data_IF_555379698426
#
_entry.id   IF_555379698426
#
_cell.length_a   1.000
_cell.length_b   1.000
_cell.length_c   1.000
_cell.angle_alpha   90.00
_cell.angle_beta   90.00
_cell.angle_gamma   90.00
#
_symmetry.space_group_name_H-M   'P 1'
#
loop_
_entity.id
_entity.type
_entity.pdbx_description
1 polymer ?
#
# COMPACT_ATOMS: atom_id res chain seq x y z
N UNK A 1 -32.09 5.55 -1.76
CA UNK A 1 -32.77 5.10 -1.27
C UNK A 1 -33.81 4.74 -0.46
N UNK A 2 -34.00 5.75 0.30
CA UNK A 2 -35.15 6.46 1.07
C UNK A 2 -35.05 7.63 0.47
N UNK A 3 -34.62 8.61 0.15
CA UNK A 3 -34.45 9.95 0.10
C UNK A 3 -33.85 10.51 -1.12
N UNK A 4 -33.83 9.09 -2.30
CA UNK A 4 -33.41 9.64 -3.78
C UNK A 4 -32.25 10.30 -4.01
N UNK A 5 -31.39 9.97 -3.09
CA UNK A 5 -30.20 10.69 -3.16
C UNK A 5 -28.98 9.80 -4.43
N UNK A 6 -27.90 10.34 -4.86
CA UNK A 6 -27.14 9.33 -5.21
C UNK A 6 -25.97 8.77 -4.72
N UNK A 7 -25.62 7.13 -4.80
CA UNK A 7 -24.92 6.68 -4.13
C UNK A 7 -23.51 6.60 -4.06
N UNK A 8 -22.70 6.83 -2.91
CA UNK A 8 -21.23 6.48 -3.03
C UNK A 8 -20.95 4.96 -3.99
N UNK A 9 -19.79 5.57 -4.75
CA UNK A 9 -19.90 4.17 -5.63
C UNK A 9 -18.26 3.57 -4.92
N UNK A 10 -17.50 4.34 -4.87
CA UNK A 10 -16.23 4.23 -4.20
C UNK A 10 -15.34 4.84 -3.03
N UNK A 11 -14.91 4.09 -2.04
CA UNK A 11 -13.67 4.53 -1.13
C UNK A 11 -12.24 4.87 -1.34
N UNK A 12 -11.69 5.87 -0.78
CA UNK A 12 -9.97 5.70 -0.49
C UNK A 12 -9.48 6.40 0.72
N UNK A 13 -8.82 4.73 0.81
CA UNK A 13 -7.96 4.37 2.19
C UNK A 13 -6.93 4.36 1.66
N UNK A 14 -6.03 4.46 3.05
CA UNK A 14 -4.34 3.45 2.23
C UNK A 14 -4.62 1.64 3.11
N UNK A 15 -3.94 1.20 2.33
CA UNK A 15 -3.77 -0.21 2.29
C UNK A 15 -2.64 -1.01 1.50
N UNK A 16 -2.27 -1.64 2.80
CA UNK A 16 -0.53 -1.91 2.10
C UNK A 16 -1.05 -3.00 3.25
N UNK A 17 0.74 -4.34 2.80
CA UNK A 17 1.18 -4.90 3.82
C UNK A 17 1.19 -4.02 5.34
N UNK A 18 1.41 -2.89 4.99
CA UNK A 18 1.86 -2.23 6.47
C UNK A 18 0.42 -1.90 6.86
N UNK A 19 -0.62 -1.84 6.23
CA UNK A 19 -1.47 -0.94 6.61
C UNK A 19 -2.66 -2.08 6.54
N UNK A 20 -3.22 -2.40 7.02
CA UNK A 20 -4.39 -3.14 7.02
C UNK A 20 -5.65 -2.77 7.96
N UNK A 21 -5.51 -1.21 8.42
CA UNK A 21 -7.23 -0.85 8.97
C UNK A 21 -8.00 -0.95 8.41
N UNK A 22 -8.19 -0.90 7.20
CA UNK A 22 -9.40 -1.17 6.67
C UNK A 22 -10.20 -2.39 6.54
N UNK A 23 -9.36 -3.44 6.84
CA UNK A 23 -9.92 -4.63 7.11
C UNK A 23 -10.89 -4.63 8.48
N UNK A 24 -10.46 -3.67 9.00
CA UNK A 24 -11.00 -3.87 10.39
C UNK A 24 -12.72 -3.35 10.54
N UNK A 25 -13.34 -3.50 9.72
CA UNK A 25 -15.03 -3.61 9.76
C UNK A 25 -15.19 -2.87 8.03
N UNK A 26 -14.11 -1.66 7.79
CA UNK A 26 -14.88 -1.25 6.52
C UNK A 26 -14.47 -1.89 5.30
N UNK A 27 -13.61 -2.96 5.30
CA UNK A 27 -13.87 -4.67 4.36
C UNK A 27 -14.93 -4.91 4.18
N UNK A 28 -15.69 -5.24 5.36
CA UNK A 28 -17.01 -5.83 5.37
C UNK A 28 -18.25 -4.76 4.82
N UNK A 29 -18.23 -3.72 5.32
CA UNK A 29 -19.25 -2.73 4.79
C UNK A 29 -18.58 -2.50 3.24
N UNK A 30 -17.70 -2.50 2.71
CA UNK A 30 -17.29 -1.78 1.59
C UNK A 30 -17.74 -3.30 0.57
N UNK A 31 -17.47 -4.69 0.94
CA UNK A 31 -18.44 -5.43 0.07
C UNK A 31 -19.73 -5.56 0.26
N UNK A 32 -20.40 -5.22 1.70
CA UNK A 32 -21.76 -5.52 1.79
C UNK A 32 -22.65 -4.33 1.00
N UNK A 33 -21.79 -2.78 0.87
CA UNK A 33 -22.76 -2.10 -0.13
C UNK A 33 -22.31 -1.66 -0.95
N UNK A 34 -21.62 -2.54 -1.50
CA UNK A 34 -20.80 -2.68 -2.62
C UNK A 34 -19.90 -1.53 -3.14
N UNK A 35 -19.42 -0.55 -2.13
CA UNK A 35 -18.71 0.62 -2.04
C UNK A 35 -17.10 -0.28 -2.15
N UNK A 36 -16.61 -0.38 -3.39
CA UNK A 36 -14.92 -0.74 -3.58
C UNK A 36 -14.08 0.27 -3.06
N UNK A 37 -12.68 -0.50 -2.47
CA UNK A 37 -11.67 0.32 -2.39
C UNK A 37 -11.17 0.68 -3.40
N UNK A 38 -10.62 2.09 -3.36
CA UNK A 38 -9.31 2.23 -4.59
C UNK A 38 -8.13 2.55 -3.20
N UNK A 39 -7.38 1.77 -3.53
CA UNK A 39 -6.65 1.27 -2.61
C UNK A 39 -5.24 2.47 -2.78
N UNK A 40 -4.81 3.68 -1.84
CA UNK A 40 -3.61 4.22 -2.01
C UNK A 40 -2.35 3.96 -1.27
N UNK A 41 -1.07 4.49 -1.06
CA UNK A 41 -0.25 4.16 -0.50
C UNK A 41 -0.21 2.59 -0.51
N UNK A 42 -0.25 1.86 -1.33
CA UNK A 42 0.48 0.76 -1.44
C UNK A 42 1.61 0.04 -1.18
N UNK A 43 2.30 0.99 -1.57
CA UNK A 43 4.03 0.59 -1.10
C UNK A 43 4.28 1.41 0.09
N UNK A 44 3.63 1.87 1.03
CA UNK A 44 3.90 2.53 2.18
C UNK A 44 4.81 3.84 1.76
N UNK A 45 4.83 4.72 1.14
CA UNK A 45 6.09 5.83 0.67
C UNK A 45 7.70 4.98 -0.31
N UNK A 46 6.85 3.82 -0.71
CA UNK A 46 7.90 3.13 -1.38
C UNK A 46 8.86 2.66 -0.29
N UNK A 47 8.84 2.63 0.90
CA UNK A 47 9.65 1.49 1.54
C UNK A 47 8.98 -0.06 1.76
N UNK A 48 8.33 -0.80 1.17
CA UNK A 48 7.79 -1.98 1.02
C UNK A 48 8.61 -2.47 -0.37
N UNK A 49 9.53 -1.68 -1.24
CA UNK A 49 10.42 -1.96 -1.97
C UNK A 49 11.65 -2.34 -1.47
N UNK A 50 11.70 -2.22 -0.68
CA UNK A 50 13.13 -2.56 0.47
C UNK A 50 14.41 -1.50 0.52
N UNK A 51 13.72 -0.19 -0.30
CA UNK A 51 14.89 0.66 -0.42
C UNK A 51 15.30 1.74 0.40
N UNK A 52 14.62 1.44 1.45
CA UNK A 52 15.39 2.19 2.81
C UNK A 52 15.74 1.31 3.65
N UNK A 53 15.73 -0.45 3.26
CA UNK A 53 16.55 -0.93 4.72
C UNK A 53 18.29 -0.78 4.89
N UNK A 54 18.30 -1.32 6.15
CA UNK A 54 19.79 -1.11 6.54
C UNK A 54 20.26 0.44 6.92
N UNK A 55 19.42 1.52 7.18
CA UNK A 55 19.50 2.79 7.31
C UNK A 55 19.96 3.36 5.65
N UNK A 56 19.38 2.98 4.68
CA UNK A 56 19.77 3.49 3.16
C UNK A 56 18.73 4.73 3.51
N UNK A 57 19.30 5.68 2.07
CA UNK A 57 18.64 6.72 2.57
C UNK A 57 18.92 7.01 0.81
N UNK A 58 18.26 5.79 0.08
CA UNK A 58 18.44 7.20 -1.80
C UNK A 58 18.06 8.20 -2.29
N UNK A 59 19.45 8.83 -2.96
CA UNK A 59 19.33 9.88 -3.38
C UNK A 59 17.82 9.83 -4.45
N UNK A 60 16.85 11.32 -4.11
CA UNK A 60 15.56 11.43 -4.81
C UNK A 60 14.51 10.49 -3.51
N UNK A 61 14.77 9.71 -3.63
CA UNK A 61 13.63 9.19 -2.41
C UNK A 61 12.83 9.55 -1.20
N UNK A 62 11.22 9.62 -1.55
CA UNK A 62 10.53 10.42 -0.62
C UNK A 62 11.10 10.44 0.73
N UNK A 63 11.25 9.73 1.35
CA UNK A 63 11.70 9.78 2.94
C UNK A 63 12.95 10.36 2.96
N UNK A 64 14.13 10.16 1.87
CA UNK A 64 15.00 11.01 1.79
C UNK A 64 15.00 12.56 1.67
N UNK A 65 13.94 13.07 1.22
CA UNK A 65 13.77 14.20 0.19
C UNK A 65 12.43 14.72 2.22
N UNK A 66 11.71 14.47 1.92
CA UNK A 66 11.11 14.70 3.23
C UNK A 66 11.07 13.58 4.39
N UNK A 67 11.51 14.72 5.62
CA UNK A 67 11.82 14.07 6.63
C UNK A 67 10.17 14.01 7.71
N UNK A 68 9.30 14.46 7.25
CA UNK A 68 7.96 14.42 7.84
C UNK A 68 7.25 12.85 7.82
N UNK A 69 7.91 11.99 6.49
CA UNK A 69 7.25 10.91 6.39
C UNK A 69 7.78 9.53 7.30
N UNK A 70 7.07 9.53 8.82
CA UNK A 70 7.93 8.95 9.43
C UNK A 70 7.20 7.15 9.75
N UNK A 71 5.65 7.56 9.28
CA UNK A 71 4.44 6.45 9.42
C UNK A 71 5.02 5.00 9.53
N UNK A 72 6.14 4.94 8.19
CA UNK A 72 6.69 3.69 8.48
C UNK A 72 7.75 3.48 8.81
N UNK A 73 8.54 4.51 9.67
CA UNK A 73 9.80 4.33 9.91
C UNK A 73 10.52 3.31 10.99
N UNK A 74 9.67 3.17 11.41
CA UNK A 74 9.87 2.32 13.09
C UNK A 74 10.32 0.93 12.76
N UNK A 75 11.01 0.35 13.94
CA UNK A 75 11.86 -0.57 14.14
C UNK A 75 10.91 -2.12 13.65
N UNK A 76 9.55 -2.06 13.99
CA UNK A 76 8.88 -3.08 13.71
C UNK A 76 8.50 -3.21 12.13
N UNK A 77 8.28 -2.01 12.16
CA UNK A 77 8.19 -1.54 10.37
C UNK A 77 9.43 -1.97 9.52
N UNK A 78 10.38 -2.05 10.21
CA UNK A 78 11.60 -2.21 8.96
C UNK A 78 11.78 -3.58 8.85
N UNK A 79 11.19 -4.36 10.44
CA UNK A 79 11.74 -5.91 10.25
C UNK A 79 10.82 -6.77 9.63
N UNK A 80 9.43 -6.13 9.36
CA UNK A 80 7.87 -6.28 8.31
C UNK A 80 8.69 -6.44 7.14
N UNK A 81 9.19 -5.14 6.62
CA UNK A 81 9.14 -5.14 5.36
C UNK A 81 10.59 -5.50 4.73
N UNK A 82 11.51 -6.22 5.95
CA UNK A 82 12.68 -6.79 5.68
C UNK A 82 12.01 -8.43 5.37
N UNK A 83 11.31 -9.04 6.04
CA UNK A 83 10.30 -10.39 5.76
C UNK A 83 9.60 -9.90 4.84
N UNK A 84 9.24 -9.38 4.18
CA UNK A 84 8.49 -9.13 2.72
C UNK A 84 9.63 -9.19 1.85
N UNK A 85 10.16 -8.57 1.92
CA UNK A 85 11.21 -8.71 1.15
C UNK A 85 12.12 -9.65 0.70
N UNK A 86 12.17 -10.25 1.72
CA UNK A 86 12.97 -12.39 1.88
C UNK A 86 12.24 -13.07 1.26
N UNK A 87 10.44 -12.79 1.54
CA UNK A 87 9.56 -13.96 0.74
C UNK A 87 9.72 -13.44 -0.64
N UNK A 88 9.54 -11.85 -0.91
CA UNK A 88 9.61 -12.20 -2.42
C UNK A 88 10.70 -12.08 -3.46
N UNK A 89 12.33 -12.14 -2.79
CA UNK A 89 12.93 -12.69 -2.90
C UNK A 89 13.79 -14.52 -3.53
N UNK A 90 13.21 -14.69 -2.28
CA UNK A 90 12.76 -16.20 -2.21
C UNK A 90 11.60 -16.74 -3.40
N UNK A 91 11.17 -16.34 -3.74
CA UNK A 91 10.23 -16.85 -5.23
C UNK A 91 10.74 -15.71 -6.00
N UNK A 92 11.66 -15.38 -6.44
CA UNK A 92 12.14 -14.37 -7.64
C UNK A 92 11.12 -13.25 -7.96
N UNK A 93 10.75 -12.90 -7.44
CA UNK A 93 9.70 -11.56 -7.59
C UNK A 93 10.37 -10.10 -7.33
N UNK A 94 9.90 -9.34 -7.63
CA UNK A 94 10.03 -7.46 -7.32
C UNK A 94 9.45 -7.59 -6.38
N UNK A 95 10.25 -6.90 -4.98
CA UNK A 95 9.11 -6.52 -3.57
C UNK A 95 8.21 -5.53 -3.83
N UNK A 96 8.25 -4.88 -4.76
CA UNK A 96 6.96 -3.81 -5.13
C UNK A 96 6.07 -4.41 -5.74
N UNK A 97 6.52 -5.36 -7.13
CA UNK A 97 5.15 -5.88 -7.80
C UNK A 97 4.45 -6.89 -6.55
N UNK A 98 5.58 -7.62 -6.08
CA UNK A 98 4.52 -8.13 -4.66
C UNK A 98 3.72 -7.94 -3.75
N UNK A 99 4.03 -6.52 -2.97
CA UNK A 99 3.05 -5.69 -2.59
C UNK A 99 2.06 -5.31 -2.94
N UNK A 100 1.83 -4.84 -4.67
CA UNK A 100 1.02 -3.81 -5.46
C UNK A 100 0.15 -5.18 -5.88
N UNK A 101 0.66 -6.66 -5.86
CA UNK A 101 -0.43 -8.07 -5.89
C UNK A 101 -0.74 -7.94 -4.99
N UNK A 102 -0.49 -8.42 -3.74
CA UNK A 102 -0.97 -8.34 -2.44
C UNK A 102 -2.26 -7.91 -2.38
N UNK A 103 -2.49 -6.55 -2.70
CA UNK A 103 -3.14 -4.76 -2.46
C UNK A 103 -4.37 -5.30 -3.68
N UNK A 104 -3.90 -5.57 -5.20
CA UNK A 104 -5.08 -5.80 -6.04
C UNK A 104 -5.69 -7.07 -6.13
N UNK A 105 -5.48 -8.07 -5.41
CA UNK A 105 -6.11 -9.17 -5.03
C UNK A 105 -6.67 -9.43 -3.86
N UNK A 106 -7.34 -8.66 -3.42
CA UNK A 106 -8.08 -8.08 -2.21
C UNK A 106 -9.35 -8.10 -2.69
N UNK A 107 -10.54 -8.94 -1.82
CA UNK A 107 -12.15 -8.89 -2.55
C UNK A 107 -12.87 -7.07 -2.55
N UNK A 108 -12.31 -6.78 -1.90
CA UNK A 108 -12.95 -5.19 -1.45
C UNK A 108 -11.87 -4.24 -2.51
N UNK A 109 -11.02 -4.58 -3.40
CA UNK A 109 -10.24 -3.89 -4.11
C UNK A 109 -10.77 -3.42 -5.08
N UNK A 110 -11.45 -2.18 -5.83
CA UNK A 110 -11.75 -2.09 -7.47
C UNK A 110 -10.38 -1.91 -7.69
N UNK A 111 -9.43 -1.09 -7.45
CA UNK A 111 -8.19 -0.54 -7.99
C UNK A 111 -6.88 -0.11 -7.12
N UNK A 112 -6.06 -0.06 -7.47
CA UNK A 112 -4.55 0.35 -6.57
C UNK A 112 -3.95 1.52 -7.35
N UNK A 113 -4.03 2.46 -6.76
CA UNK A 113 -3.47 3.82 -7.10
C UNK A 113 -1.94 4.00 -6.70
N UNK A 114 -1.39 3.88 -8.53
CA UNK A 114 -0.22 3.36 -8.24
C UNK A 114 1.08 5.26 -7.92
N UNK A 115 1.83 5.02 -7.53
CA UNK A 115 2.75 6.33 -7.74
C UNK A 115 4.12 6.33 -8.11
N UNK A 116 4.45 6.94 -9.00
CA UNK A 116 6.00 6.74 -9.78
C UNK A 116 6.34 8.20 -9.76
N UNK A 117 7.99 8.01 -10.00
CA UNK A 117 8.67 9.12 -10.06
C UNK A 117 9.99 8.99 -11.19
N UNK A 118 9.91 7.72 -11.80
CA UNK A 118 10.40 7.21 -13.07
C UNK A 118 9.66 6.17 -14.33
N UNK A 119 9.51 6.47 -14.92
CA UNK A 119 9.68 5.56 -16.27
C UNK A 119 9.65 3.83 -15.97
N UNK A 120 10.92 3.55 -15.09
CA UNK A 120 11.31 2.66 -14.59
C UNK A 120 10.26 1.47 -13.47
N UNK A 121 9.64 2.03 -12.91
CA UNK A 121 8.57 2.43 -12.43
C UNK A 121 7.65 2.44 -12.67
N UNK A 122 6.82 2.13 -13.80
CA UNK A 122 5.69 2.12 -14.35
C UNK A 122 5.58 1.43 -15.34
#
# INVERSE_FOLDING_TARGET
DKHDLPRIVTIQNPYSLLNRSFEVGLAEVSQYEGVELLAYSCLGFGTLTGKYLNGAKPAGARNTLFSRFTRYSGEQTQKAVAAYVDIARRHGLDPAQMALAFVRRQPFVASTLLGATTMDQL
#
